data_IF_704479924615
#
_entry.id   IF_704479924615
#
_cell.length_a   1.000
_cell.length_b   1.000
_cell.length_c   1.000
_cell.angle_alpha   90.00
_cell.angle_beta   90.00
_cell.angle_gamma   90.00
#
_symmetry.space_group_name_H-M   'P 1'
#
loop_
_entity.id
_entity.type
_entity.pdbx_description
1 polymer ?
#
# COMPACT_ATOMS: atom_id res chain seq x y z
N UNK A 1 -6.30 -18.68 20.26
CA UNK A 1 -8.31 -17.37 20.42
C UNK A 1 -7.70 -16.30 20.50
N UNK A 2 -6.72 -15.50 21.50
CA UNK A 2 -6.93 -14.34 22.48
C UNK A 2 -6.14 -13.45 20.68
N UNK A 3 -5.14 -13.75 20.07
CA UNK A 3 -4.62 -13.55 19.29
C UNK A 3 -5.07 -13.34 17.82
N UNK A 4 -6.18 -14.56 17.76
CA UNK A 4 -7.17 -14.26 16.67
C UNK A 4 -8.52 -13.46 16.27
N UNK A 5 -8.86 -13.41 17.47
CA UNK A 5 -9.32 -12.14 17.98
C UNK A 5 -9.35 -10.82 17.89
N UNK A 6 -8.07 -10.75 18.26
CA UNK A 6 -7.09 -9.71 18.23
C UNK A 6 -7.24 -9.21 17.03
N UNK A 7 -6.67 -10.11 15.94
CA UNK A 7 -6.29 -9.80 14.38
C UNK A 7 -7.37 -9.78 13.71
N UNK A 8 -8.51 -10.45 13.83
CA UNK A 8 -9.45 -10.23 13.48
C UNK A 8 -10.43 -8.58 13.56
N UNK A 9 -10.07 -7.74 14.87
CA UNK A 9 -10.55 -6.79 15.39
C UNK A 9 -9.45 -5.63 14.35
N UNK A 10 -8.72 -5.63 14.29
CA UNK A 10 -7.81 -4.98 13.84
C UNK A 10 -7.88 -4.98 12.27
N UNK A 11 -7.92 -6.30 11.89
CA UNK A 11 -8.08 -5.99 10.28
C UNK A 11 -9.58 -5.53 9.78
N UNK A 12 -10.36 -5.71 10.62
CA UNK A 12 -12.00 -5.05 10.19
C UNK A 12 -11.89 -3.70 10.40
N UNK A 13 -10.81 -3.08 11.32
CA UNK A 13 -10.61 -1.49 11.56
C UNK A 13 -9.81 -1.11 10.13
N UNK A 14 -8.86 -1.59 9.98
CA UNK A 14 -8.41 -1.48 8.64
C UNK A 14 -8.80 -1.71 7.52
N UNK A 15 -9.81 -2.63 7.30
CA UNK A 15 -10.56 -2.73 6.25
C UNK A 15 -11.38 -1.52 6.16
N UNK A 16 -11.74 -1.04 7.33
CA UNK A 16 -12.69 0.16 7.71
C UNK A 16 -12.22 1.50 6.64
N UNK A 17 -10.99 1.47 7.42
CA UNK A 17 -10.03 2.88 7.17
C UNK A 17 -9.74 2.74 5.57
N UNK A 18 -9.78 1.47 4.96
CA UNK A 18 -9.43 1.34 3.54
C UNK A 18 -10.60 1.84 2.63
N UNK A 19 -11.86 1.35 3.39
CA UNK A 19 -13.11 1.34 2.44
C UNK A 19 -13.08 2.96 2.54
N UNK A 20 -12.94 3.86 3.14
CA UNK A 20 -12.44 5.44 3.70
C UNK A 20 -12.22 6.06 3.03
N UNK A 21 -10.67 5.65 2.97
CA UNK A 21 -9.19 6.59 2.41
C UNK A 21 -9.53 5.77 1.21
N UNK A 22 -9.50 4.84 0.72
CA UNK A 22 -9.01 3.97 -0.68
C UNK A 22 -7.78 3.59 -0.52
N UNK A 23 -7.33 3.23 0.69
CA UNK A 23 -6.02 2.61 1.08
C UNK A 23 -5.44 2.34 2.57
N UNK A 24 -4.35 2.32 3.31
CA UNK A 24 -4.19 2.24 4.66
C UNK A 24 -4.70 0.90 5.98
N UNK A 25 -5.28 0.30 4.83
CA UNK A 25 -5.39 -1.28 5.63
C UNK A 25 -4.00 -2.02 5.95
N UNK A 26 -3.16 -1.81 5.10
CA UNK A 26 -1.92 -2.40 5.61
C UNK A 26 -1.09 -1.45 6.78
N UNK A 27 -1.24 -0.59 6.50
CA UNK A 27 -0.30 0.83 7.56
C UNK A 27 -1.26 0.93 9.08
N UNK A 28 -2.43 0.59 9.08
CA UNK A 28 -3.01 0.48 10.22
C UNK A 28 -2.64 -1.12 10.87
N UNK A 29 -2.93 -1.91 10.09
CA UNK A 29 -2.87 -3.52 10.52
C UNK A 29 -1.13 -4.24 10.60
N UNK A 30 -0.74 -4.02 10.09
CA UNK A 30 0.68 -4.01 9.75
C UNK A 30 1.38 -4.39 11.39
N UNK A 31 1.19 -2.89 11.31
CA UNK A 31 2.82 -2.71 12.92
C UNK A 31 1.64 -2.94 13.68
N UNK A 32 0.75 -3.12 13.74
CA UNK A 32 0.14 -3.71 15.73
C UNK A 32 -0.26 -5.45 15.51
N UNK A 33 -0.71 -5.95 14.19
CA UNK A 33 -0.21 -7.13 14.16
C UNK A 33 1.10 -7.94 14.32
N UNK A 34 2.53 -7.07 13.82
CA UNK A 34 3.44 -7.23 14.08
C UNK A 34 3.85 -7.39 15.63
N UNK A 35 3.30 -6.53 16.63
CA UNK A 35 3.36 -6.58 17.95
C UNK A 35 3.00 -7.47 18.66
N UNK A 36 1.37 -7.94 18.36
CA UNK A 36 0.38 -8.71 19.06
C UNK A 36 0.77 -10.00 18.10
N UNK A 37 0.44 -10.80 16.98
CA UNK A 37 0.61 -11.71 16.61
C UNK A 37 1.55 -11.70 15.51
N UNK A 38 2.88 -11.66 15.59
CA UNK A 38 3.84 -11.42 14.40
C UNK A 38 3.46 -12.47 13.12
N UNK A 39 2.68 -13.72 13.26
CA UNK A 39 2.64 -14.92 12.45
C UNK A 39 1.79 -14.04 11.32
N UNK A 40 0.64 -13.04 11.60
CA UNK A 40 -0.38 -12.66 10.44
C UNK A 40 0.50 -11.75 9.78
N UNK A 41 1.75 -11.78 9.79
CA UNK A 41 2.52 -10.44 8.91
C UNK A 41 3.42 -11.35 8.06
N UNK A 42 3.61 -10.77 7.05
CA UNK A 42 2.58 -10.45 6.02
C UNK A 42 1.54 -11.07 5.60
N UNK A 43 1.70 -12.66 5.42
CA UNK A 43 1.62 -13.60 4.73
C UNK A 43 -0.26 -13.42 4.48
N UNK A 44 -1.05 -13.80 5.53
CA UNK A 44 -2.70 -12.97 5.83
C UNK A 44 -3.09 -11.53 5.08
N UNK A 45 -2.23 -11.01 5.52
CA UNK A 45 -2.70 -9.71 4.68
C UNK A 45 -2.74 -9.35 3.29
N UNK A 46 -1.63 -9.93 2.50
CA UNK A 46 -1.25 -9.93 1.35
C UNK A 46 -2.09 -10.46 0.91
N UNK A 47 -2.77 -11.65 1.59
CA UNK A 47 -4.25 -12.64 0.68
C UNK A 47 -5.62 -12.12 0.84
N UNK A 48 -5.92 -11.55 1.89
CA UNK A 48 -6.93 -10.50 1.93
C UNK A 48 -6.97 -9.14 1.27
N UNK A 49 -5.72 -8.65 1.25
CA UNK A 49 -5.64 -7.23 0.51
C UNK A 49 -6.37 -6.70 -0.68
N UNK A 50 -6.18 -7.80 -1.49
CA UNK A 50 -6.38 -7.63 -3.34
C UNK A 50 -7.86 -8.36 -3.58
N UNK A 51 -8.31 -9.07 -2.60
CA UNK A 51 -10.10 -8.93 -2.89
C UNK A 51 -10.78 -8.24 -2.64
N UNK A 52 -10.22 -7.20 -1.47
CA UNK A 52 -10.72 -5.86 -1.13
C UNK A 52 -10.66 -5.29 -2.18
N UNK A 53 -8.82 -4.88 -2.33
CA UNK A 53 -8.64 -4.03 -3.58
C UNK A 53 -9.56 -4.05 -5.39
N UNK A 54 -9.61 -5.02 -5.36
CA UNK A 54 -10.99 -5.42 -6.40
C UNK A 54 -12.10 -5.37 -5.94
N UNK A 55 -13.13 -5.50 -5.40
CA UNK A 55 -13.91 -5.27 -4.92
C UNK A 55 -14.24 -3.30 -4.97
N UNK A 56 -13.32 -2.86 -4.35
CA UNK A 56 -13.83 -1.33 -4.22
C UNK A 56 -13.33 -0.57 -5.40
N UNK A 57 -12.27 -1.49 -6.16
CA UNK A 57 -11.80 -1.11 -7.66
C UNK A 57 -13.14 -1.20 -8.78
N UNK A 58 -13.78 -2.25 -8.74
CA UNK A 58 -14.97 -2.37 -9.38
C UNK A 58 -16.27 -1.45 -8.97
N UNK A 59 -16.73 -1.33 -7.30
CA UNK A 59 -17.44 -0.38 -7.12
C UNK A 59 -17.24 0.93 -7.68
N UNK A 60 -16.42 1.28 -7.47
CA UNK A 60 -16.19 2.84 -8.08
C UNK A 60 -15.09 3.08 -9.40
N UNK A 61 -15.34 1.94 -10.29
CA UNK A 61 -14.72 1.59 -11.68
C UNK A 61 -15.05 3.02 -12.36
N UNK A 62 -15.92 3.76 -12.54
CA UNK A 62 -16.19 4.58 -13.40
C UNK A 62 -15.07 5.92 -12.77
N UNK A 63 -15.00 6.26 -11.66
CA UNK A 63 -13.99 7.54 -11.50
C UNK A 63 -12.63 6.94 -11.02
N UNK A 64 -12.13 5.89 -12.18
CA UNK A 64 -11.00 5.28 -12.30
C UNK A 64 -10.16 6.56 -13.16
N UNK A 65 -8.60 7.55 -12.86
CA UNK A 65 -7.58 7.85 -13.77
C UNK A 65 -6.92 6.84 -14.03
N UNK A 66 -7.32 7.10 -15.75
CA UNK A 66 -6.68 5.39 -16.52
C UNK A 66 -4.96 6.00 -16.13
N UNK A 67 -4.90 7.86 -16.64
CA UNK A 67 -3.69 8.49 -16.60
C UNK A 67 -2.46 8.07 -15.74
N UNK A 68 -2.83 8.84 -14.70
CA UNK A 68 -2.71 7.60 -13.16
C UNK A 68 -2.20 6.74 -13.14
N UNK A 69 -3.23 5.82 -13.09
CA UNK A 69 -2.87 4.60 -13.31
C UNK A 69 -2.03 3.72 -14.20
N UNK A 70 -1.63 3.68 -15.53
CA UNK A 70 -1.23 3.84 -16.17
C UNK A 70 0.25 4.22 -16.00
N UNK A 71 1.06 5.26 -15.59
CA UNK A 71 2.01 5.67 -15.40
C UNK A 71 2.74 5.46 -14.09
N UNK A 72 1.65 5.42 -13.07
CA UNK A 72 1.94 4.71 -11.69
C UNK A 72 2.63 2.80 -11.63
N UNK A 73 1.83 1.96 -12.60
CA UNK A 73 2.07 0.73 -12.57
C UNK A 73 3.74 1.03 -13.21
N UNK A 74 3.79 1.81 -14.67
CA UNK A 74 4.85 1.55 -15.31
C UNK A 74 6.22 1.87 -14.15
N UNK A 75 6.06 3.04 -13.41
CA UNK A 75 6.74 3.20 -12.37
C UNK A 75 7.06 1.60 -10.90
N UNK A 76 5.86 1.41 -10.67
CA UNK A 76 5.92 0.04 -9.86
C UNK A 76 6.48 -0.90 -10.09
N UNK A 77 6.92 -1.57 -11.43
CA UNK A 77 7.44 -2.52 -12.07
C UNK A 77 8.69 -2.46 -12.15
N UNK A 78 9.93 -1.47 -11.87
CA UNK A 78 11.11 -1.71 -11.31
C UNK A 78 10.82 -1.40 -9.83
N UNK A 79 9.91 -0.89 -9.34
CA UNK A 79 9.85 -0.69 -7.43
C UNK A 79 9.68 -2.35 -7.16
N UNK A 80 9.23 -3.01 -7.78
CA UNK A 80 8.24 -4.83 -6.94
C UNK A 80 9.89 -5.25 -7.36
N UNK A 81 10.27 -4.85 -8.39
CA UNK A 81 11.70 -6.08 -8.55
C UNK A 81 13.19 -5.56 -7.59
N UNK A 82 12.69 -4.29 -7.32
CA UNK A 82 13.70 -3.94 -6.06
C UNK A 82 13.41 -4.28 -4.73
N UNK A 83 12.34 -4.17 -4.40
CA UNK A 83 11.58 -4.72 -3.20
C UNK A 83 11.99 -6.14 -3.09
N UNK A 84 11.45 -7.39 -4.25
CA UNK A 84 11.85 -8.54 -3.86
C UNK A 84 13.97 -8.65 -3.84
N UNK A 85 14.47 -8.13 -5.09
CA UNK A 85 16.06 -7.75 -4.41
C UNK A 85 16.50 -7.83 -3.05
N UNK A 86 15.79 -6.14 -2.56
CA UNK A 86 16.11 -5.85 -1.70
C UNK A 86 15.83 -7.08 -0.10
N UNK A 87 14.58 -7.49 0.11
CA UNK A 87 14.17 -8.80 0.82
C UNK A 87 15.13 -9.97 0.60
N UNK A 88 15.30 -10.71 -1.04
CA UNK A 88 16.54 -11.67 -0.43
C UNK A 88 17.86 -11.27 -0.74
N UNK A 89 18.14 -9.62 -0.69
CA UNK A 89 19.85 -9.50 -0.14
C UNK A 89 20.06 -8.58 1.28
N UNK A 90 19.23 -8.66 1.85
CA UNK A 90 18.89 -8.18 3.15
C UNK A 90 18.56 -9.52 4.60
N UNK A 91 19.74 -9.88 5.30
CA UNK A 91 19.95 -10.71 6.34
C UNK A 91 18.48 -10.91 7.12
N UNK A 92 17.94 -11.92 7.74
CA UNK A 92 16.69 -11.78 8.27
C UNK A 92 17.10 -10.76 9.63
N UNK A 93 18.01 -10.94 10.38
CA UNK A 93 18.25 -9.54 11.45
C UNK A 93 18.13 -8.41 10.75
N UNK A 94 18.15 -8.50 9.92
CA UNK A 94 18.08 -6.83 9.45
C UNK A 94 16.47 -6.50 8.28
N UNK A 95 15.93 -7.03 8.46
CA UNK A 95 14.46 -7.16 8.00
C UNK A 95 13.57 -6.37 8.82
N UNK A 96 13.89 -6.62 9.74
CA UNK A 96 12.99 -5.40 10.81
C UNK A 96 13.35 -4.73 10.73
N UNK A 97 14.40 -4.08 10.78
CA UNK A 97 15.11 -2.79 10.25
C UNK A 97 14.46 -1.95 9.11
N UNK A 98 14.60 -2.78 8.26
CA UNK A 98 13.98 -2.39 6.50
C UNK A 98 12.26 -2.12 6.91
N UNK A 99 11.63 -2.84 7.23
CA UNK A 99 10.05 -2.80 8.05
C UNK A 99 9.83 -1.65 8.50
N UNK A 100 10.47 -1.52 9.72
CA UNK A 100 10.71 -0.17 10.51
C UNK A 100 11.17 1.60 9.47
N UNK A 101 12.01 1.46 9.02
CA UNK A 101 12.52 2.28 8.13
C UNK A 101 11.49 2.87 7.43
N UNK A 102 11.14 1.84 6.45
CA UNK A 102 10.04 1.80 5.25
C UNK A 102 8.65 2.17 6.01
N UNK A 103 8.23 1.76 6.49
CA UNK A 103 6.84 2.38 7.31
C UNK A 103 7.18 3.92 7.79
N UNK A 104 8.14 4.09 8.83
CA UNK A 104 8.19 5.28 9.08
C UNK A 104 8.41 6.00 8.13
N UNK A 105 9.20 5.87 7.00
CA UNK A 105 8.90 6.61 5.53
C UNK A 105 7.44 6.80 4.85
N UNK A 106 6.95 6.00 4.85
CA UNK A 106 5.07 5.58 4.59
C UNK A 106 4.70 7.30 5.47
N UNK A 107 4.61 6.81 6.66
CA UNK A 107 3.91 7.77 7.64
C UNK A 107 4.58 8.97 7.52
N UNK A 108 5.63 9.54 7.57
CA UNK A 108 6.12 10.57 7.20
C UNK A 108 5.84 11.22 6.23
N UNK A 109 5.80 10.61 4.52
CA UNK A 109 5.35 10.61 3.78
C UNK A 109 4.09 11.55 4.18
N UNK A 110 3.14 10.45 4.72
CA UNK A 110 1.68 11.04 5.14
C UNK A 110 1.26 12.35 6.10
N UNK A 111 1.98 12.70 7.01
CA UNK A 111 2.09 13.43 7.84
C UNK A 111 2.74 14.71 7.33
N UNK A 112 3.92 14.51 6.45
CA UNK A 112 4.36 15.52 5.60
C UNK A 112 3.32 16.96 4.88
N UNK A 113 2.79 16.71 4.58
CA UNK A 113 1.74 17.43 3.73
C UNK A 113 2.24 17.86 2.31
N UNK A 114 3.30 17.19 1.80
CA UNK A 114 3.73 17.31 0.54
C UNK A 114 2.60 17.03 -0.37
N UNK A 115 2.81 18.15 -1.70
CA UNK A 115 2.11 18.20 -2.61
C UNK A 115 2.85 18.15 -3.95
N UNK A 116 2.83 16.52 -4.55
CA UNK A 116 4.00 16.19 -5.83
C UNK A 116 2.80 16.48 -6.88
N UNK A 117 3.13 16.99 -8.33
CA UNK A 117 2.73 17.64 -8.68
C UNK A 117 1.98 16.07 -9.81
N UNK A 118 0.99 16.12 -10.25
CA UNK A 118 0.37 15.57 -11.49
C UNK A 118 1.18 15.04 -12.85
N UNK A 119 2.67 14.95 -13.06
CA UNK A 119 3.65 14.27 -13.95
C UNK A 119 3.32 12.90 -14.05
N UNK A 120 3.93 12.83 -15.12
CA UNK A 120 4.40 11.11 -15.28
C UNK A 120 5.79 10.52 -14.91
N UNK A 121 6.55 11.91 -14.77
CA UNK A 121 7.80 11.27 -13.93
C UNK A 121 7.47 10.92 -12.23
N UNK A 122 6.26 11.87 -11.82
CA UNK A 122 6.18 11.47 -10.12
C UNK A 122 5.34 10.89 -9.94
N UNK A 123 4.33 10.41 -10.96
CA UNK A 123 3.52 8.73 -10.76
C UNK A 123 4.52 7.93 -10.66
N UNK A 124 5.42 8.00 -11.65
CA UNK A 124 6.80 6.73 -12.11
C UNK A 124 7.21 6.75 -10.86
N UNK A 125 7.86 7.75 -10.31
CA UNK A 125 8.42 7.51 -8.83
C UNK A 125 7.75 7.22 -7.84
N UNK A 126 6.82 7.90 -7.67
CA UNK A 126 5.37 7.60 -6.29
C UNK A 126 4.70 5.43 -6.56
N UNK A 127 4.62 5.40 -7.65
CA UNK A 127 4.70 4.23 -8.72
C UNK A 127 5.75 2.79 -7.96
N UNK A 128 6.87 3.48 -8.41
CA UNK A 128 7.99 2.46 -7.90
C UNK A 128 8.50 2.57 -6.02
N UNK A 129 8.40 3.93 -5.83
CA UNK A 129 8.21 3.76 -4.02
C UNK A 129 7.08 2.65 -3.37
N UNK A 130 5.81 2.65 -4.27
CA UNK A 130 4.86 2.02 -3.62
C UNK A 130 5.22 0.74 -3.98
N UNK A 131 5.77 0.51 -5.26
CA UNK A 131 6.22 -1.20 -5.56
C UNK A 131 6.98 -1.81 -4.38
N UNK A 132 7.82 -1.18 -4.38
CA UNK A 132 8.99 -1.26 -3.07
C UNK A 132 8.99 -1.47 -1.39
N UNK A 133 7.98 -0.33 -0.95
CA UNK A 133 7.12 -0.39 -0.12
C UNK A 133 6.35 -1.30 0.19
N UNK A 134 5.30 -1.76 -0.99
CA UNK A 134 3.82 -2.74 -0.94
C UNK A 134 4.79 -4.01 -1.27
N UNK A 135 6.35 -4.26 -1.58
CA UNK A 135 6.28 -5.62 -2.01
C UNK A 135 7.85 -6.14 -0.31
N UNK A 136 8.13 -4.85 0.20
CA UNK A 136 9.23 -5.05 1.16
C UNK A 136 8.21 -5.20 2.57
N UNK A 137 6.87 -3.97 2.63
CA UNK A 137 6.54 -4.18 4.19
C UNK A 137 4.97 -3.92 4.03
N UNK A 138 4.07 -4.58 2.71
CA UNK A 138 2.91 -4.64 2.33
C UNK A 138 2.34 -2.90 2.60
N UNK A 139 3.17 -1.96 2.18
CA UNK A 139 2.78 -0.86 2.66
C UNK A 139 2.95 0.04 1.84
N UNK A 140 2.13 0.11 0.24
CA UNK A 140 2.49 0.70 -0.41
C UNK A 140 1.37 2.09 -0.65
N UNK A 141 0.63 2.30 0.33
CA UNK A 141 -0.44 3.63 -0.04
C UNK A 141 0.21 4.81 0.04
N UNK A 142 0.83 5.03 0.95
CA UNK A 142 1.44 6.62 0.76
C UNK A 142 2.10 7.48 -0.43
N UNK A 143 2.96 6.93 -1.43
CA UNK A 143 3.70 7.48 -2.26
C UNK A 143 2.57 7.89 -3.16
N UNK A 144 2.17 7.01 -3.95
CA UNK A 144 0.46 7.45 -5.04
C UNK A 144 -0.19 8.47 -4.23
N UNK A 145 -0.65 8.17 -2.65
CA UNK A 145 -1.45 9.11 -2.41
C UNK A 145 -1.14 10.88 -2.29
N UNK A 146 -0.12 10.77 -2.36
CA UNK A 146 0.87 11.88 -2.20
C UNK A 146 0.49 13.02 -3.93
N UNK A 147 0.53 11.82 -4.20
CA UNK A 147 0.61 12.39 -5.85
C UNK A 147 -1.10 12.68 -6.46
N UNK A 148 -1.90 12.11 -5.79
CA UNK A 148 -3.56 11.84 -5.96
C UNK A 148 -3.85 13.14 -4.98
N UNK A 149 -3.11 13.73 -3.97
CA UNK A 149 -3.42 14.96 -3.15
C UNK A 149 -4.35 15.61 -3.84
N UNK A 150 -5.67 16.29 -3.40
CA UNK A 150 -6.86 17.04 -4.01
C UNK A 150 -7.35 16.34 -5.39
N UNK A 151 -7.30 15.29 -5.28
CA UNK A 151 -8.26 14.25 -6.38
C UNK A 151 -10.03 14.31 -4.97
N UNK A 152 -10.93 14.22 -5.94
CA UNK A 152 -12.19 13.76 -5.53
C UNK A 152 -12.35 12.50 -4.39
N UNK A 153 -12.46 12.26 -3.25
CA UNK A 153 -12.70 11.14 -2.72
C UNK A 153 -12.81 9.74 -3.37
N UNK A 154 -13.80 9.84 -4.22
CA UNK A 154 -14.25 8.45 -5.55
C UNK A 154 -13.00 8.16 -6.58
N UNK A 155 -12.35 9.47 -6.85
CA UNK A 155 -10.95 8.92 -7.87
C UNK A 155 -10.41 8.81 -7.06
N UNK A 156 -9.60 9.18 -5.82
CA UNK A 156 -8.66 8.69 -5.02
C UNK A 156 -9.06 7.05 -4.41
N UNK A 157 -9.75 6.96 -4.27
CA UNK A 157 -9.97 5.68 -3.57
C UNK A 157 -10.20 4.71 -4.95
N UNK A 158 -10.87 4.87 -6.08
CA UNK A 158 -10.87 4.02 -7.13
C UNK A 158 -9.69 3.83 -7.53
N UNK A 159 -8.67 4.96 -8.04
CA UNK A 159 -7.54 4.67 -8.71
C UNK A 159 -6.55 3.81 -7.96
N UNK A 160 -6.56 4.12 -6.59
CA UNK A 160 -6.19 3.92 -5.47
C UNK A 160 -5.92 1.79 -5.42
N UNK A 161 -7.21 1.58 -5.41
CA UNK A 161 -7.47 0.11 -5.25
C UNK A 161 -7.85 -0.24 -6.30
N UNK A 162 -7.70 0.43 -7.77
CA UNK A 162 -7.26 -0.30 -9.11
C UNK A 162 -5.72 -0.38 -8.83
N UNK A 163 -5.08 0.49 -8.64
CA UNK A 163 -3.31 0.25 -8.47
C UNK A 163 -2.79 -0.79 -7.70
N UNK A 164 -3.41 -1.16 -6.54
CA UNK A 164 -3.27 -2.17 -5.98
C UNK A 164 -3.35 -3.09 -6.18
N UNK A 165 -4.77 -3.85 -6.83
CA UNK A 165 -5.11 -4.78 -7.32
C UNK A 165 -4.27 -5.22 -8.60
N UNK A 166 -3.78 -4.44 -9.38
CA UNK A 166 -2.75 -4.73 -10.51
C UNK A 166 -1.80 -5.05 -10.02
N UNK A 167 -1.11 -4.47 -9.03
CA UNK A 167 0.39 -4.47 -8.06
C UNK A 167 0.19 -5.51 -7.37
N UNK A 168 -0.84 -6.42 -7.17
CA UNK A 168 -0.85 -7.35 -6.49
C UNK A 168 -0.54 -8.70 -7.69
N UNK A 169 -1.00 -8.34 -8.56
CA UNK A 169 -0.58 -9.42 -9.84
C UNK A 169 0.92 -9.45 -10.51
N UNK A 170 1.54 -8.53 -10.17
CA UNK A 170 2.82 -8.36 -10.56
C UNK A 170 3.69 -8.63 -9.14
#
# INVERSE_FOLDING_TARGET
MLELVIGFVVFTIGCTIQGVLGFGAGLFSVPILALVAPDFVPGPILMLNPVLCALFAWREHGAIDRRVLRWAIVGRVPGVLLGVWALTAVSEDRLGLLFGVLLLTGVGLKVSGLHAPRTPWTLMGAGGLSGFMGTSVAVGGPPIALVLDGSSGPELRATLNAFFFVGTTI
#
